data_IF_923866379892
#
_entry.id   IF_923866379892
#
_cell.length_a   1.000
_cell.length_b   1.000
_cell.length_c   1.000
_cell.angle_alpha   90.00
_cell.angle_beta   90.00
_cell.angle_gamma   90.00
#
_symmetry.space_group_name_H-M   'P 1'
#
loop_
_entity.id
_entity.type
_entity.pdbx_description
1 polymer ?
#
# COMPACT_ATOMS: atom_id res chain seq x y z
N UNK A 1 -10.33 -28.62 -16.84
CA UNK A 1 -10.74 -29.33 -15.72
C UNK A 1 -10.40 -28.74 -14.02
N UNK A 2 -9.04 -29.32 -13.72
CA UNK A 2 -8.32 -28.75 -12.68
C UNK A 2 -8.13 -27.53 -12.35
N UNK A 3 -7.79 -26.58 -13.32
CA UNK A 3 -7.59 -25.27 -12.92
C UNK A 3 -9.17 -24.50 -13.07
N UNK A 4 -10.44 -24.89 -13.60
CA UNK A 4 -11.73 -24.56 -13.87
C UNK A 4 -11.67 -24.76 -12.25
N UNK A 5 -11.57 -25.95 -11.60
CA UNK A 5 -12.69 -26.67 -10.55
C UNK A 5 -11.35 -25.16 -9.32
N UNK A 6 -10.34 -25.07 -9.83
CA UNK A 6 -9.65 -24.15 -8.24
C UNK A 6 -10.18 -23.19 -8.60
N UNK A 7 -10.49 -22.19 -9.70
CA UNK A 7 -11.35 -20.66 -9.59
C UNK A 7 -12.58 -21.07 -9.42
N UNK A 8 -13.09 -21.70 -9.19
CA UNK A 8 -15.12 -22.20 -8.83
C UNK A 8 -14.72 -22.34 -7.18
N UNK A 9 -14.14 -23.32 -6.81
CA UNK A 9 -13.56 -23.62 -5.42
C UNK A 9 -12.74 -23.69 -4.58
N UNK A 10 -11.43 -22.89 -5.38
CA UNK A 10 -10.57 -22.78 -4.56
C UNK A 10 -10.59 -21.33 -3.47
N UNK A 11 -9.71 -21.27 -2.51
CA UNK A 11 -9.91 -20.42 -1.65
C UNK A 11 -8.87 -19.35 -2.62
N UNK A 12 -9.98 -18.60 -2.28
CA UNK A 12 -10.04 -17.36 -3.23
C UNK A 12 -9.40 -15.95 -2.00
N UNK A 13 -8.58 -16.08 -1.17
CA UNK A 13 -7.33 -15.12 -0.02
C UNK A 13 -6.11 -14.90 -0.90
N UNK A 14 -5.66 -13.91 -1.10
CA UNK A 14 -4.40 -13.18 -1.42
C UNK A 14 -4.12 -12.95 -0.22
N UNK A 15 -4.42 -13.67 0.99
CA UNK A 15 -3.83 -13.22 2.31
C UNK A 15 -2.21 -14.41 2.05
N UNK A 16 -1.33 -13.43 2.04
CA UNK A 16 0.07 -14.13 2.61
C UNK A 16 0.04 -14.13 4.01
N UNK A 17 0.29 -15.54 4.75
CA UNK A 17 0.70 -15.98 6.25
C UNK A 17 1.46 -15.20 6.41
N UNK A 18 1.78 -13.65 5.98
CA UNK A 18 3.18 -13.14 6.66
C UNK A 18 2.51 -11.98 7.92
N UNK A 19 2.60 -11.98 8.80
CA UNK A 19 2.31 -10.85 9.47
C UNK A 19 3.34 -9.72 9.81
N UNK A 20 4.62 -9.83 9.57
CA UNK A 20 5.42 -8.93 9.62
C UNK A 20 6.17 -8.42 7.77
N UNK A 21 4.94 -8.27 7.23
CA UNK A 21 5.29 -7.01 6.45
C UNK A 21 4.57 -5.72 6.50
N UNK A 22 5.54 -4.84 6.21
CA UNK A 22 4.11 -3.48 5.75
C UNK A 22 3.67 -3.60 4.85
N UNK A 23 2.18 -3.05 4.15
CA UNK A 23 1.75 -2.53 3.06
C UNK A 23 2.34 -2.54 2.11
N UNK A 24 2.71 -3.84 1.08
CA UNK A 24 3.42 -3.95 -0.27
C UNK A 24 3.47 -2.95 -1.17
N UNK A 25 3.91 -2.48 -1.82
CA UNK A 25 3.49 -1.45 -2.90
C UNK A 25 3.03 -2.62 -4.08
N UNK A 26 1.90 -1.55 -4.66
CA UNK A 26 1.01 -2.77 -5.65
C UNK A 26 1.86 -3.44 -6.74
N UNK A 27 2.77 -3.73 -6.65
CA UNK A 27 3.39 -4.08 -7.96
C UNK A 27 4.65 -4.72 -7.53
N UNK A 28 4.90 -4.93 -6.11
CA UNK A 28 6.12 -5.50 -5.67
C UNK A 28 5.69 -7.29 -5.21
N UNK A 29 4.53 -7.53 -5.75
CA UNK A 29 3.79 -8.31 -4.87
C UNK A 29 4.40 -10.07 -5.47
N UNK A 30 5.07 -9.90 -7.09
CA UNK A 30 6.23 -10.77 -7.34
C UNK A 30 7.53 -10.86 -7.25
N UNK A 31 8.08 -9.82 -6.58
CA UNK A 31 9.32 -9.87 -5.69
C UNK A 31 9.34 -10.31 -4.65
N UNK A 32 8.32 -10.43 -4.12
CA UNK A 32 8.41 -10.27 -2.18
C UNK A 32 8.18 -11.96 -2.30
N UNK A 33 7.34 -12.63 -3.13
CA UNK A 33 7.17 -13.88 -3.53
C UNK A 33 8.35 -15.04 -3.79
N UNK A 34 9.36 -14.39 -4.22
CA UNK A 34 10.54 -15.21 -4.98
C UNK A 34 11.49 -15.21 -4.24
N UNK A 35 11.33 -16.17 -3.11
CA UNK A 35 12.51 -16.70 -2.38
C UNK A 35 12.92 -17.51 -3.10
N UNK A 36 14.58 -17.49 -2.76
CA UNK A 36 15.31 -18.90 -3.46
C UNK A 36 14.93 -20.21 -2.80
N UNK A 37 14.91 -21.01 -4.24
CA UNK A 37 14.82 -22.64 -3.71
C UNK A 37 15.54 -22.61 -3.04
N UNK A 38 15.89 -23.41 -2.09
CA UNK A 38 16.87 -24.09 -1.60
C UNK A 38 17.26 -25.40 -2.35
N UNK A 39 18.11 -25.58 -2.62
CA UNK A 39 18.61 -26.76 -3.52
C UNK A 39 18.58 -27.63 -2.27
N UNK A 40 17.40 -28.57 -2.04
CA UNK A 40 17.34 -29.60 -0.99
C UNK A 40 18.80 -31.03 -1.49
N UNK A 41 20.23 -30.97 -0.41
CA UNK A 41 20.89 -31.92 -0.32
C UNK A 41 20.27 -32.63 0.63
N UNK A 42 20.31 -33.71 0.60
CA UNK A 42 19.78 -34.70 1.57
C UNK A 42 20.86 -35.08 2.54
N UNK A 43 20.71 -34.40 3.58
CA UNK A 43 21.53 -35.02 4.69
C UNK A 43 20.98 -34.46 5.82
N UNK A 44 20.95 -36.05 6.67
CA UNK A 44 20.19 -36.02 8.30
C UNK A 44 21.23 -35.38 8.65
N UNK A 45 20.21 -34.03 9.14
CA UNK A 45 21.37 -33.24 9.94
C UNK A 45 20.50 -32.98 11.22
N UNK A 46 20.79 -33.20 12.60
CA UNK A 46 19.93 -32.75 14.27
C UNK A 46 19.67 -31.66 13.94
N UNK A 47 18.49 -31.29 14.60
CA UNK A 47 18.35 -29.97 14.31
C UNK A 47 18.75 -28.68 15.37
N UNK A 48 19.36 -27.81 14.99
CA UNK A 48 20.08 -27.07 15.83
C UNK A 48 18.41 -26.18 16.06
N UNK A 49 19.15 -25.87 17.47
CA UNK A 49 18.14 -25.06 18.17
C UNK A 49 18.17 -23.61 17.85
N UNK A 50 17.06 -23.17 17.56
CA UNK A 50 16.68 -21.82 16.70
C UNK A 50 17.38 -21.05 17.48
N UNK A 51 18.34 -20.30 17.03
CA UNK A 51 18.16 -19.43 17.95
C UNK A 51 17.96 -18.35 17.84
N UNK A 52 17.64 -17.38 18.83
CA UNK A 52 16.12 -16.14 18.55
C UNK A 52 17.26 -15.05 18.05
N UNK A 53 16.20 -14.48 17.00
CA UNK A 53 16.94 -13.55 15.81
C UNK A 53 17.11 -12.86 16.78
N UNK A 54 18.33 -11.15 16.57
CA UNK A 54 18.45 -10.59 17.57
C UNK A 54 17.31 -9.52 17.07
N UNK A 55 16.49 -8.51 18.17
CA UNK A 55 15.56 -7.41 17.94
C UNK A 55 15.99 -6.79 17.51
N UNK A 56 15.43 -5.89 16.28
CA UNK A 56 15.62 -4.63 15.73
C UNK A 56 15.97 -3.83 16.78
N UNK A 57 16.42 -2.83 16.69
CA UNK A 57 16.50 -1.57 17.60
C UNK A 57 15.53 -0.84 17.31
N UNK A 58 15.29 -0.72 18.20
CA UNK A 58 14.03 1.09 18.28
C UNK A 58 14.24 2.11 17.36
N UNK A 59 13.52 2.84 16.30
CA UNK A 59 14.00 4.08 15.68
C UNK A 59 14.77 5.05 16.74
N UNK A 60 15.90 5.36 15.95
CA UNK A 60 16.70 6.74 16.64
C UNK A 60 16.13 7.92 17.20
N UNK A 61 14.95 8.20 15.96
CA UNK A 61 14.28 9.72 16.01
C UNK A 61 13.26 9.31 17.09
N UNK A 62 12.74 8.60 17.73
CA UNK A 62 12.10 8.31 18.85
C UNK A 62 12.22 9.39 19.94
N UNK A 63 11.95 10.22 21.07
CA UNK A 63 12.39 10.64 21.79
C UNK A 63 12.68 9.42 22.81
N UNK A 64 13.33 9.49 23.37
CA UNK A 64 14.08 8.44 24.96
C UNK A 64 13.41 9.52 26.04
N UNK A 65 12.74 8.93 27.10
CA UNK A 65 12.54 9.43 28.80
C UNK A 65 13.04 8.55 29.04
N UNK A 66 14.41 9.26 29.91
CA UNK A 66 14.76 8.29 30.87
C UNK A 66 14.34 8.29 32.19
N UNK A 67 14.34 6.41 32.42
CA UNK A 67 13.47 6.51 34.23
C UNK A 67 14.84 5.57 34.66
N UNK A 68 15.30 5.83 35.92
CA UNK A 68 16.43 5.51 36.82
C UNK A 68 15.90 5.15 38.18
N UNK A 69 16.32 3.57 38.03
CA UNK A 69 15.72 2.83 39.25
C UNK A 69 17.19 2.56 40.40
N UNK A 70 17.29 2.72 40.82
CA UNK A 70 18.05 2.89 42.16
C UNK A 70 17.67 2.05 43.25
N UNK A 71 18.67 1.11 43.99
CA UNK A 71 18.88 0.58 44.98
C UNK A 71 17.72 1.34 46.11
N UNK A 72 16.79 0.74 47.16
CA UNK A 72 16.14 1.43 47.93
C UNK A 72 17.79 1.49 49.05
N UNK A 73 17.64 2.65 50.24
CA UNK A 73 18.50 3.16 51.11
C UNK A 73 18.84 1.73 51.66
N UNK A 74 17.98 0.73 52.20
CA UNK A 74 18.48 -0.42 53.03
C UNK A 74 19.20 -1.51 52.68
N UNK A 75 18.94 -1.60 50.87
CA UNK A 75 19.77 -2.62 50.22
C UNK A 75 20.69 -2.25 49.69
N UNK A 76 21.29 -0.80 49.98
CA UNK A 76 22.61 0.14 49.84
C UNK A 76 23.63 -0.46 50.76
N UNK A 77 23.51 -1.06 51.80
CA UNK A 77 24.78 -1.87 52.80
C UNK A 77 24.98 -3.18 52.52
N UNK A 78 26.71 -3.27 52.25
CA UNK A 78 26.84 -4.52 52.06
C UNK A 78 26.83 -5.62 53.39
N UNK A 79 26.60 -6.75 53.01
CA UNK A 79 26.78 -7.67 54.06
C UNK A 79 28.52 -7.49 55.46
N UNK A 80 29.30 -7.08 54.80
CA UNK A 80 30.70 -6.48 55.45
C UNK A 80 30.38 -5.32 55.86
N UNK A 81 29.04 -4.87 56.29
CA UNK A 81 28.74 -2.99 57.00
C UNK A 81 29.09 -2.01 55.99
N UNK A 82 30.11 -2.33 54.65
CA UNK A 82 30.14 -1.34 53.78
C UNK A 82 29.11 -0.11 52.89
N UNK A 83 29.30 0.58 52.50
CA UNK A 83 27.96 0.91 51.67
C UNK A 83 28.64 0.63 49.85
N UNK A 84 27.39 0.14 49.14
CA UNK A 84 27.80 0.13 47.97
C UNK A 84 27.44 1.43 47.32
N UNK A 85 28.27 1.35 45.89
CA UNK A 85 27.81 2.45 45.02
C UNK A 85 27.30 1.99 44.04
N UNK A 86 27.17 3.14 42.70
CA UNK A 86 27.10 2.25 41.60
C UNK A 86 28.17 1.96 40.49
N UNK A 87 28.48 0.57 39.87
CA UNK A 87 29.70 0.73 39.53
C UNK A 87 29.47 0.28 37.80
N UNK A 88 28.34 0.58 37.08
CA UNK A 88 27.64 0.30 36.04
C UNK A 88 26.36 0.52 35.60
N UNK A 89 25.74 0.61 35.04
CA UNK A 89 24.50 0.28 33.99
C UNK A 89 23.80 -0.42 33.11
N UNK A 90 23.08 -1.12 33.43
CA UNK A 90 22.01 -1.89 33.01
C UNK A 90 21.00 -1.38 31.80
N UNK A 91 21.40 -0.71 30.87
CA UNK A 91 19.94 -0.13 29.46
C UNK A 91 19.01 -1.03 29.35
N UNK A 92 17.99 -0.82 29.37
CA UNK A 92 16.82 -1.38 28.53
C UNK A 92 15.70 -0.64 27.76
N UNK A 93 15.57 -0.77 26.65
CA UNK A 93 14.57 -0.07 25.92
C UNK A 93 13.25 -0.90 25.82
N UNK A 94 11.71 0.17 26.22
CA UNK A 94 10.48 -0.10 26.20
C UNK A 94 9.88 0.61 24.93
N UNK A 95 9.12 0.60 24.09
CA UNK A 95 8.04 1.04 23.67
C UNK A 95 6.71 1.81 24.59
N UNK A 96 6.36 2.67 24.13
CA UNK A 96 5.91 3.69 25.13
C UNK A 96 4.51 3.96 23.85
N UNK A 97 3.39 3.80 24.35
CA UNK A 97 2.11 4.83 23.00
C UNK A 97 1.29 5.71 24.91
N UNK A 98 1.74 6.79 23.97
CA UNK A 98 1.02 7.75 25.10
C UNK A 98 -0.48 7.78 24.06
N UNK A 99 -1.74 7.34 24.58
CA UNK A 99 -3.09 7.48 24.24
C UNK A 99 -3.73 8.81 23.40
N UNK A 100 -4.60 9.08 22.43
CA UNK A 100 -5.34 10.05 21.55
C UNK A 100 -5.55 10.82 22.69
N UNK A 101 -4.77 12.26 22.66
CA UNK A 101 -5.77 13.15 23.58
C UNK A 101 -6.91 13.88 22.62
N UNK A 102 -7.70 14.30 22.98
CA UNK A 102 -9.07 14.88 22.76
C UNK A 102 -9.34 15.79 23.32
N UNK A 103 -9.31 17.14 22.75
CA UNK A 103 -9.55 18.22 23.12
C UNK A 103 -10.73 19.07 22.11
N UNK A 104 -11.45 19.97 23.35
CA UNK A 104 -12.51 21.18 23.00
C UNK A 104 -11.65 22.03 22.46
N UNK A 105 -11.57 23.35 21.53
CA UNK A 105 -11.17 24.03 20.78
C UNK A 105 -12.24 25.22 21.19
N UNK A 106 -12.34 26.12 22.55
CA UNK A 106 -13.48 27.22 22.15
C UNK A 106 -12.90 28.21 21.73
N UNK A 107 -13.54 28.61 20.91
CA UNK A 107 -13.27 29.82 20.07
C UNK A 107 -14.45 30.92 20.64
N UNK A 108 -13.37 32.14 21.46
CA UNK A 108 -13.93 33.35 22.04
C UNK A 108 -13.97 34.62 20.55
N UNK A 109 -14.96 35.20 20.09
CA UNK A 109 -14.89 35.94 19.36
C UNK A 109 -15.56 37.36 20.06
N UNK A 110 -14.48 38.79 20.37
CA UNK A 110 -15.24 39.52 21.23
C UNK A 110 -15.78 40.37 20.15
N UNK A 111 -16.70 40.80 20.56
CA UNK A 111 -17.75 42.04 19.79
C UNK A 111 -17.56 43.38 20.30
N UNK A 112 -16.88 44.48 19.10
CA UNK A 112 -16.42 45.70 20.08
C UNK A 112 -17.60 46.62 19.39
N UNK A 113 -18.24 47.71 20.27
CA UNK A 113 -18.80 49.26 19.90
C UNK A 113 -17.90 49.92 19.85
N UNK A 114 -18.50 51.12 19.39
CA UNK A 114 -17.83 52.57 19.83
C UNK A 114 -19.46 52.97 20.82
N UNK A 115 -18.61 53.68 21.89
CA UNK A 115 -19.49 54.22 22.93
C UNK A 115 -20.42 55.83 22.29
N UNK A 116 -19.52 56.30 21.62
CA UNK A 116 -19.53 58.10 21.12
C UNK A 116 -20.54 57.89 19.67
N UNK A 117 -20.51 56.69 19.22
CA UNK A 117 -21.29 56.96 17.78
C UNK A 117 -22.39 55.19 17.65
N UNK A 118 -23.43 55.26 17.01
CA UNK A 118 -24.39 54.72 16.47
C UNK A 118 -23.73 53.54 15.35
N UNK A 119 -22.27 53.42 15.23
CA UNK A 119 -21.99 52.59 14.59
C UNK A 119 -22.24 50.94 14.78
N UNK A 120 -22.43 50.29 14.05
CA UNK A 120 -22.83 48.65 14.46
C UNK A 120 -21.73 47.87 15.20
N UNK A 121 -22.04 47.10 15.71
CA UNK A 121 -20.75 46.25 16.50
C UNK A 121 -20.05 45.72 15.67
N UNK A 122 -18.68 45.53 15.61
CA UNK A 122 -18.32 44.77 15.01
C UNK A 122 -17.14 43.19 15.89
N UNK A 123 -17.91 41.99 15.42
CA UNK A 123 -17.31 40.78 15.53
C UNK A 123 -15.83 40.58 15.43
N UNK A 124 -14.65 40.16 16.45
CA UNK A 124 -13.47 39.98 15.63
C UNK A 124 -13.86 38.37 14.89
N UNK A 125 -13.09 38.34 13.36
CA UNK A 125 -13.05 37.64 13.01
C UNK A 125 -12.37 36.09 13.02
N UNK A 126 -13.36 35.06 12.95
CA UNK A 126 -12.45 33.42 13.56
C UNK A 126 -11.52 33.19 12.45
N UNK A 127 -10.34 32.28 12.53
CA UNK A 127 -10.18 31.41 11.41
C UNK A 127 -10.91 30.72 10.08
N UNK A 128 -10.94 30.76 8.96
CA UNK A 128 -11.70 29.53 8.02
C UNK A 128 -11.68 28.40 8.43
N UNK A 129 -12.47 27.65 8.33
CA UNK A 129 -12.48 26.01 8.78
C UNK A 129 -12.54 25.62 7.59
N UNK A 130 -12.07 24.53 7.46
CA UNK A 130 -12.20 23.31 6.18
C UNK A 130 -13.48 23.41 5.61
N UNK A 131 -14.70 22.93 6.79
CA UNK A 131 -15.47 22.83 6.73
C UNK A 131 -16.24 23.79 7.45
N UNK A 132 -17.34 24.67 6.80
CA UNK A 132 -18.09 25.76 7.58
C UNK A 132 -18.99 25.20 8.17
N UNK A 133 -19.29 25.43 9.58
CA UNK A 133 -19.98 25.44 10.90
C UNK A 133 -20.06 23.78 11.37
N UNK A 134 -19.04 23.05 11.07
CA UNK A 134 -18.90 22.06 11.56
C UNK A 134 -17.97 21.87 12.63
N UNK A 135 -18.16 21.09 13.86
CA UNK A 135 -16.70 20.80 14.67
C UNK A 135 -15.71 20.18 14.71
N UNK A 136 -15.43 19.91 13.67
CA UNK A 136 -14.63 18.82 12.59
C UNK A 136 -13.46 20.17 13.10
N UNK A 137 -12.56 19.90 13.97
CA UNK A 137 -11.02 20.72 13.26
C UNK A 137 -10.02 19.90 12.29
N UNK A 138 -9.02 20.59 11.54
CA UNK A 138 -8.44 19.64 10.92
C UNK A 138 -8.39 18.56 10.94
N UNK A 139 -7.23 18.64 12.25
CA UNK A 139 -6.64 17.32 12.85
C UNK A 139 -7.93 16.06 13.27
N UNK A 140 -9.05 16.69 13.38
CA UNK A 140 -10.12 15.43 13.20
C UNK A 140 -10.24 15.15 12.36
N UNK A 141 -10.49 15.56 11.72
CA UNK A 141 -10.37 15.61 9.35
C UNK A 141 -9.45 14.36 9.12
N UNK A 142 -8.15 15.20 9.48
CA UNK A 142 -7.00 14.20 9.41
C UNK A 142 -6.80 12.86 9.40
N UNK A 143 -7.40 13.07 11.27
CA UNK A 143 -7.29 11.47 11.87
C UNK A 143 -8.48 10.68 10.96
N UNK A 144 -9.51 11.04 10.68
CA UNK A 144 -11.10 10.47 10.65
C UNK A 144 -10.32 10.01 8.90
N UNK A 145 -9.63 10.86 8.20
CA UNK A 145 -9.04 10.25 7.08
C UNK A 145 -8.55 8.94 6.89
N UNK A 146 -7.47 9.11 7.74
CA UNK A 146 -5.94 8.46 8.12
C UNK A 146 -6.58 7.05 8.45
N UNK A 147 -7.44 7.07 9.48
CA UNK A 147 -7.88 5.94 10.23
C UNK A 147 -8.64 5.12 9.08
N UNK A 148 -9.37 5.82 8.09
CA UNK A 148 -10.17 5.13 7.35
C UNK A 148 -9.68 4.60 6.03
N UNK A 149 -8.95 5.44 5.48
CA UNK A 149 -8.28 4.96 4.31
C UNK A 149 -6.65 4.28 4.73
N UNK A 150 -5.89 4.82 5.54
CA UNK A 150 -4.94 4.41 5.69
C UNK A 150 -4.75 2.94 6.72
N UNK A 151 -5.43 3.13 7.78
CA UNK A 151 -6.10 2.34 9.13
C UNK A 151 -6.78 1.06 8.55
N UNK A 152 -7.73 1.52 7.15
CA UNK A 152 -8.86 0.74 6.95
C UNK A 152 -9.93 0.43 7.81
N UNK A 153 -10.06 1.32 8.88
CA UNK A 153 -11.25 1.16 9.94
C UNK A 153 -12.54 1.66 9.17
N UNK A 154 -13.43 1.22 8.99
CA UNK A 154 -15.12 1.05 8.76
C UNK A 154 -15.33 2.05 9.93
N UNK A 155 -16.18 3.63 9.41
CA UNK A 155 -16.82 4.39 10.47
C UNK A 155 -17.40 3.74 11.25
N UNK A 156 -18.31 3.27 10.90
CA UNK A 156 -19.32 2.91 12.16
C UNK A 156 -18.08 2.33 13.65
N UNK A 157 -17.02 1.80 13.55
CA UNK A 157 -15.85 1.19 14.40
C UNK A 157 -15.33 2.70 15.06
N UNK A 158 -14.81 3.36 14.26
CA UNK A 158 -14.40 4.86 14.26
C UNK A 158 -15.75 5.60 15.32
N UNK A 159 -16.98 5.75 15.14
CA UNK A 159 -18.12 5.84 15.85
C UNK A 159 -17.99 5.02 17.09
N UNK A 160 -17.90 4.15 17.33
CA UNK A 160 -17.40 3.40 18.56
C UNK A 160 -16.10 3.71 19.78
N UNK A 161 -15.15 4.32 18.67
CA UNK A 161 -14.15 4.53 19.53
C UNK A 161 -14.12 5.76 20.01
N UNK A 162 -15.03 6.78 19.25
CA UNK A 162 -15.24 8.16 19.99
C UNK A 162 -16.07 8.14 20.77
N UNK A 163 -17.01 7.58 20.91
CA UNK A 163 -18.01 6.98 22.07
C UNK A 163 -17.82 6.75 23.31
N UNK A 164 -16.31 5.84 23.08
CA UNK A 164 -15.69 5.42 24.31
C UNK A 164 -15.18 6.42 25.02
N UNK A 165 -14.82 7.49 24.03
CA UNK A 165 -14.45 8.89 24.88
C UNK A 165 -15.59 9.97 24.63
N UNK A 166 -17.14 9.51 25.29
CA UNK A 166 -17.80 10.48 25.73
C UNK A 166 -18.25 11.29 24.35
N UNK A 167 -17.99 10.87 23.14
CA UNK A 167 -18.03 11.87 22.01
C UNK A 167 -18.91 11.48 21.15
N UNK A 168 -19.95 11.50 20.93
CA UNK A 168 -21.35 11.10 19.96
C UNK A 168 -20.92 11.42 18.75
N UNK A 169 -20.88 11.49 17.33
CA UNK A 169 -20.78 11.51 16.44
C UNK A 169 -20.94 10.50 15.18
N UNK A 170 -22.56 10.61 14.72
CA UNK A 170 -22.87 9.44 14.40
C UNK A 170 -22.01 9.50 13.23
N UNK A 171 -22.24 7.95 11.85
CA UNK A 171 -21.20 8.01 11.32
C UNK A 171 -21.39 8.60 9.75
N UNK A 172 -23.06 8.87 9.95
CA UNK A 172 -23.52 9.61 8.61
C UNK A 172 -22.71 10.92 9.10
N UNK A 173 -22.40 11.65 9.79
CA UNK A 173 -21.76 12.56 9.83
C UNK A 173 -20.00 12.66 9.85
N UNK A 174 -19.64 11.77 10.00
CA UNK A 174 -18.36 11.02 9.26
C UNK A 174 -18.16 11.09 7.91
N UNK A 175 -19.34 10.14 7.65
CA UNK A 175 -19.53 10.05 6.11
C UNK A 175 -19.34 11.46 5.09
N UNK A 176 -20.31 12.34 6.20
CA UNK A 176 -20.56 13.70 5.11
C UNK A 176 -19.04 14.22 5.51
N UNK A 177 -18.24 14.60 6.35
CA UNK A 177 -16.79 14.99 6.09
C UNK A 177 -16.04 14.42 5.33
N UNK A 178 -16.32 13.21 5.33
CA UNK A 178 -14.96 12.47 3.93
C UNK A 178 -15.77 13.57 2.80
N UNK A 179 -16.91 12.83 3.03
CA UNK A 179 -17.20 13.90 1.04
C UNK A 179 -16.57 15.16 1.11
N UNK A 180 -16.69 15.92 2.10
CA UNK A 180 -16.62 17.54 1.63
C UNK A 180 -15.25 17.69 1.61
N UNK A 181 -14.49 16.53 2.51
CA UNK A 181 -12.81 16.57 2.11
C UNK A 181 -12.54 16.37 0.72
N UNK A 182 -13.09 14.93 0.32
CA UNK A 182 -12.81 14.82 -1.23
C UNK A 182 -13.01 16.03 -1.92
N UNK A 183 -14.14 16.80 -2.02
CA UNK A 183 -14.67 18.32 -2.25
C UNK A 183 -13.46 18.85 -2.61
N UNK A 184 -13.01 19.31 -1.50
CA UNK A 184 -11.73 20.27 -0.71
C UNK A 184 -10.61 19.91 -1.52
N UNK A 185 -10.42 18.65 -1.71
CA UNK A 185 -9.01 17.95 -2.60
C UNK A 185 -9.25 18.19 -4.03
N UNK A 186 -10.23 18.12 -4.37
CA UNK A 186 -10.34 18.41 -6.01
C UNK A 186 -9.12 18.95 -6.76
N UNK A 187 -9.06 20.19 -6.15
CA UNK A 187 -7.73 20.72 -7.25
C UNK A 187 -6.63 20.30 -7.20
N UNK A 188 -6.29 19.77 -5.62
CA UNK A 188 -5.00 18.79 -5.59
C UNK A 188 -5.00 17.27 -6.36
N UNK A 189 -6.19 16.89 -6.47
CA UNK A 189 -6.14 15.33 -7.64
C UNK A 189 -5.86 16.09 -9.10
N UNK A 190 -5.97 17.18 -9.39
CA UNK A 190 -6.24 17.36 -10.58
C UNK A 190 -4.83 17.90 -11.10
N UNK A 191 -4.01 18.18 -10.11
CA UNK A 191 -2.62 18.50 -9.94
C UNK A 191 -1.83 17.06 -9.98
N UNK A 192 -2.06 16.29 -9.15
CA UNK A 192 -1.59 15.11 -9.13
C UNK A 192 -2.15 14.10 -10.79
N UNK A 193 -3.41 14.49 -11.36
CA UNK A 193 -3.35 13.64 -12.47
C UNK A 193 -2.30 14.62 -13.48
N UNK A 194 -1.98 15.68 -13.18
CA UNK A 194 -1.24 16.33 -14.51
C UNK A 194 -0.02 16.00 -14.53
N UNK A 195 0.45 15.68 -13.35
CA UNK A 195 2.07 15.38 -12.56
C UNK A 195 1.84 14.00 -13.34
N UNK A 196 0.88 12.93 -12.77
CA UNK A 196 0.76 11.62 -13.65
C UNK A 196 0.74 11.52 -15.19
N UNK A 197 0.25 11.92 -15.96
CA UNK A 197 -0.18 12.34 -17.21
C UNK A 197 1.21 13.00 -18.37
N UNK A 198 2.21 13.59 -17.38
CA UNK A 198 3.48 13.46 -17.49
C UNK A 198 4.65 12.81 -17.20
N UNK A 199 4.26 11.88 -16.73
CA UNK A 199 5.12 10.64 -16.49
C UNK A 199 5.80 9.95 -17.72
N UNK A 200 6.82 9.45 -17.98
CA UNK A 200 7.63 8.22 -18.97
C UNK A 200 6.62 6.96 -18.74
N UNK A 201 6.65 6.51 -18.06
CA UNK A 201 5.60 4.95 -17.84
C UNK A 201 4.67 5.43 -16.75
N UNK A 202 3.19 4.83 -16.98
CA UNK A 202 2.57 4.40 -16.07
C UNK A 202 1.64 3.18 -15.95
N UNK A 203 1.70 2.42 -14.58
CA UNK A 203 0.96 1.56 -14.44
C UNK A 203 -0.39 1.21 -14.54
N UNK A 204 -1.63 0.79 -15.23
CA UNK A 204 -2.68 0.87 -14.99
C UNK A 204 -3.44 -0.62 -14.74
N UNK A 205 -4.13 -0.92 -13.57
CA UNK A 205 -4.67 -1.96 -12.68
C UNK A 205 -6.34 -1.59 -12.37
N UNK A 206 -7.19 -2.59 -12.42
CA UNK A 206 -8.61 -2.34 -11.88
C UNK A 206 -8.87 -3.55 -11.25
N UNK A 207 -9.69 -3.44 -9.94
CA UNK A 207 -10.17 -4.31 -9.19
C UNK A 207 -11.71 -4.37 -8.94
N UNK A 208 -12.16 -5.28 -8.96
CA UNK A 208 -13.93 -5.60 -8.42
C UNK A 208 -13.67 -4.71 -7.39
N UNK A 209 -15.00 -3.63 -7.34
CA UNK A 209 -14.95 -3.58 -5.93
C UNK A 209 -16.92 -3.97 -5.64
N UNK A 210 -17.84 -3.97 -4.56
CA UNK A 210 -18.75 -3.89 -4.89
C UNK A 210 -19.65 -2.80 -3.64
N UNK A 211 -20.43 -2.60 -4.48
CA UNK A 211 -21.35 -0.96 -3.87
C UNK A 211 -23.05 -1.44 -3.69
N UNK A 212 -22.92 -1.63 -2.77
CA UNK A 212 -24.03 -2.16 -2.33
C UNK A 212 -25.74 -1.62 -2.46
N UNK A 213 -25.58 0.00 -2.64
CA UNK A 213 -26.59 1.26 -2.58
C UNK A 213 -25.96 1.98 -4.17
N UNK A 214 -25.90 1.65 -5.03
CA UNK A 214 -25.28 2.21 -6.53
C UNK A 214 -26.63 2.55 -6.61
N UNK A 215 -26.73 3.60 -7.29
CA UNK A 215 -28.07 3.86 -8.22
C UNK A 215 -28.65 3.70 -9.33
N UNK A 216 -29.43 2.93 -9.47
CA UNK A 216 -29.65 2.41 -10.46
C UNK A 216 -29.41 0.91 -10.77
N UNK A 217 -28.84 0.61 -9.81
CA UNK A 217 -28.15 -0.86 -10.22
C UNK A 217 -28.49 -1.95 -8.55
N UNK A 218 -28.25 -2.99 -9.41
CA UNK A 218 -28.88 -4.40 -8.19
C UNK A 218 -27.91 -4.73 -7.40
N UNK A 219 -27.31 -4.63 -6.14
CA UNK A 219 -26.53 -5.09 -4.84
C UNK A 219 -25.26 -6.07 -5.49
N UNK A 220 -25.88 -6.66 -6.39
CA UNK A 220 -24.78 -8.08 -7.06
C UNK A 220 -23.76 -6.97 -8.39
N UNK A 221 -24.47 -6.10 -8.78
CA UNK A 221 -23.36 -5.78 -9.56
C UNK A 221 -22.06 -5.09 -9.41
N UNK A 222 -21.27 -5.88 -10.43
CA UNK A 222 -20.27 -5.33 -10.27
C UNK A 222 -19.29 -3.88 -10.67
N UNK A 223 -18.76 -3.14 -9.77
CA UNK A 223 -18.13 -1.70 -10.19
C UNK A 223 -16.57 -2.14 -9.99
N UNK A 224 -15.44 -1.15 -10.54
CA UNK A 224 -14.34 -1.33 -10.76
C UNK A 224 -13.82 -0.07 -10.02
N UNK A 225 -12.71 -0.33 -9.49
CA UNK A 225 -11.49 0.87 -8.64
C UNK A 225 -10.83 0.53 -9.95
N UNK A 226 -10.28 1.81 -10.49
CA UNK A 226 -9.28 2.00 -11.47
C UNK A 226 -7.97 2.59 -10.74
N UNK A 227 -7.08 2.13 -10.81
CA UNK A 227 -5.83 2.08 -10.39
C UNK A 227 -4.38 2.94 -11.48
N UNK A 228 -4.21 4.01 -11.37
CA UNK A 228 -2.96 4.27 -11.77
C UNK A 228 -1.84 5.03 -10.90
N UNK A 229 -0.75 4.45 -11.58
CA UNK A 229 0.28 4.92 -10.91
C UNK A 229 1.69 5.04 -12.05
N UNK A 230 2.19 6.36 -11.34
CA UNK A 230 2.95 7.32 -12.45
C UNK A 230 4.06 8.21 -11.53
N UNK A 231 4.86 8.78 -12.18
CA UNK A 231 5.40 10.43 -11.70
C UNK A 231 6.76 9.22 -11.39
N UNK A 232 8.04 10.21 -10.71
CA UNK A 232 9.11 9.91 -10.70
C UNK A 232 9.33 8.90 -9.67
N UNK A 233 10.25 8.31 -9.60
CA UNK A 233 10.69 6.77 -8.65
C UNK A 233 10.69 7.76 -6.86
N UNK A 234 11.17 8.79 -6.77
CA UNK A 234 10.88 9.74 -5.34
C UNK A 234 9.93 10.19 -4.99
N UNK A 235 8.80 10.38 -5.68
CA UNK A 235 7.68 10.90 -5.31
C UNK A 235 6.25 10.65 -6.89
N UNK A 236 6.06 9.34 -6.40
CA UNK A 236 5.14 8.50 -6.95
C UNK A 236 3.60 9.28 -7.16
N UNK A 237 3.01 9.41 -8.17
CA UNK A 237 1.64 9.73 -7.84
C UNK A 237 1.08 8.18 -8.33
N UNK A 238 -0.13 8.13 -7.54
CA UNK A 238 -1.11 7.02 -7.06
C UNK A 238 -2.39 7.67 -7.34
N UNK A 239 -3.33 7.21 -8.02
CA UNK A 239 -4.64 7.83 -8.23
C UNK A 239 -5.52 6.93 -8.22
N UNK A 240 -6.85 6.69 -7.62
CA UNK A 240 -7.79 6.11 -7.63
C UNK A 240 -9.06 6.14 -8.35
N UNK A 241 -9.63 5.51 -9.41
CA UNK A 241 -10.94 6.25 -10.34
C UNK A 241 -11.94 4.85 -9.78
N UNK A 242 -13.16 5.18 -9.60
CA UNK A 242 -14.15 4.43 -9.30
C UNK A 242 -15.16 4.51 -10.43
N UNK A 243 -15.64 3.66 -11.30
CA UNK A 243 -16.05 3.18 -12.35
C UNK A 243 -17.46 1.93 -12.17
N UNK A 244 -18.49 2.82 -12.77
CA UNK A 244 -19.44 1.07 -13.24
C UNK A 244 -19.05 0.07 -13.94
N UNK A 245 -18.36 0.56 -15.05
CA UNK A 245 -17.58 0.08 -16.16
C UNK A 245 -16.37 -1.04 -16.30
N UNK A 246 -16.12 -1.94 -16.61
CA UNK A 246 -14.82 -2.23 -17.30
C UNK A 246 -14.41 -1.67 -18.43
N UNK A 247 -15.35 -1.94 -19.18
CA UNK A 247 -14.97 -1.12 -20.78
C UNK A 247 -14.32 -0.26 -21.28
N UNK A 248 -13.47 -0.43 -22.26
CA UNK A 248 -12.29 0.07 -22.79
C UNK A 248 -12.35 1.92 -22.96
N UNK A 249 -13.76 2.17 -22.68
CA UNK A 249 -13.45 3.54 -22.95
C UNK A 249 -13.33 4.51 -21.36
N UNK A 250 -13.42 3.90 -19.99
CA UNK A 250 -12.60 4.08 -18.86
C UNK A 250 -11.17 3.96 -18.89
N UNK A 251 -10.13 3.21 -19.27
CA UNK A 251 -8.74 3.50 -19.34
C UNK A 251 -8.90 4.46 -20.23
N UNK A 252 -9.50 4.47 -21.66
CA UNK A 252 -9.13 5.56 -22.79
C UNK A 252 -9.04 7.13 -22.07
N UNK A 253 -10.55 7.16 -21.33
CA UNK A 253 -10.49 8.79 -20.65
C UNK A 253 -10.18 8.40 -19.59
N UNK A 254 -9.60 8.25 -18.78
CA UNK A 254 -8.32 8.43 -17.47
C UNK A 254 -7.52 8.81 -18.04
N UNK A 255 -6.95 8.27 -19.49
CA UNK A 255 -5.48 8.36 -19.77
C UNK A 255 -5.86 9.53 -21.30
N UNK A 256 -6.61 10.21 -21.55
CA UNK A 256 -7.17 10.82 -21.88
C UNK A 256 -5.43 12.14 -22.45
N UNK A 257 -5.02 12.14 -23.60
CA UNK A 257 -4.04 12.93 -24.04
C UNK A 257 -2.76 12.41 -23.45
N UNK A 258 -2.26 11.27 -22.92
CA UNK A 258 -1.34 10.91 -22.57
C UNK A 258 -0.99 9.98 -23.24
N UNK A 259 0.77 10.32 -23.42
CA UNK A 259 2.31 9.85 -24.28
C UNK A 259 2.77 9.31 -23.47
N UNK A 260 3.30 7.68 -23.54
CA UNK A 260 4.15 6.95 -23.48
C UNK A 260 4.14 5.87 -23.55
N UNK A 261 4.46 5.08 -22.27
CA UNK A 261 4.37 3.80 -21.99
C UNK A 261 3.24 3.63 -20.76
N UNK A 262 2.54 2.57 -21.25
CA UNK A 262 1.55 2.06 -20.91
C UNK A 262 1.48 0.51 -20.30
N UNK A 263 1.86 0.45 -18.62
CA UNK A 263 2.15 -1.17 -18.48
C UNK A 263 0.64 -1.74 -17.42
N UNK A 264 -0.13 -2.76 -17.79
CA UNK A 264 -0.87 -2.93 -17.86
C UNK A 264 -0.60 -4.85 -17.81
N UNK A 265 -2.10 -5.89 -17.47
CA UNK A 265 -2.01 -6.96 -17.48
C UNK A 265 -2.43 -6.88 -19.10
N UNK A 266 -3.01 -8.38 -19.62
CA UNK A 266 -3.68 -8.80 -20.48
C UNK A 266 -4.78 -8.74 -20.96
N UNK A 267 -5.51 -7.73 -20.12
CA UNK A 267 -7.10 -7.22 -20.36
C UNK A 267 -7.15 -6.51 -21.89
N UNK A 268 -8.35 -6.82 -22.31
CA UNK A 268 -8.36 -6.46 -23.85
C UNK A 268 -8.95 -4.79 -23.73
N UNK A 269 -9.28 -4.39 -22.95
CA UNK A 269 -10.18 -3.30 -22.32
C UNK A 269 -8.63 -1.77 -22.77
N UNK A 270 -7.80 -2.59 -22.31
CA UNK A 270 -6.46 -1.60 -22.59
C UNK A 270 -6.18 -1.71 -23.96
N UNK A 271 -6.62 -2.28 -24.87
CA UNK A 271 -6.32 -2.66 -26.57
C UNK A 271 -6.56 -1.05 -27.34
N UNK A 272 -7.92 -0.39 -27.21
CA UNK A 272 -7.60 0.72 -27.76
C UNK A 272 -7.13 1.71 -27.55
N UNK A 273 -6.66 2.08 -26.03
CA UNK A 273 -5.31 2.39 -24.88
C UNK A 273 -3.97 2.51 -26.48
N UNK A 274 -4.10 1.41 -26.35
CA UNK A 274 -2.49 0.77 -26.79
C UNK A 274 -2.68 0.84 -28.38
N UNK A 275 -3.84 1.55 -28.99
CA UNK A 275 -3.74 1.88 -30.78
C UNK A 275 -3.81 3.40 -30.77
N UNK A 276 -3.60 4.16 -29.38
CA UNK A 276 -3.59 5.63 -29.78
C UNK A 276 -2.19 5.88 -30.07
N UNK A 277 -2.31 6.93 -30.84
CA UNK A 277 -0.50 7.58 -31.71
C UNK A 277 -0.52 8.29 -30.01
N UNK A 278 1.26 8.12 -29.90
CA UNK A 278 2.25 8.08 -29.35
C UNK A 278 2.21 7.20 -27.74
N UNK A 279 1.12 6.40 -27.29
CA UNK A 279 0.81 5.43 -26.49
C UNK A 279 1.58 3.75 -27.20
N UNK A 280 2.66 3.39 -26.10
CA UNK A 280 3.50 2.37 -26.56
C UNK A 280 2.61 1.27 -25.23
N UNK A 281 1.86 0.22 -25.44
CA UNK A 281 1.21 -0.88 -23.75
C UNK A 281 2.29 -1.41 -24.12
N UNK A 282 2.94 -1.90 -22.77
CA UNK A 282 3.95 -2.90 -22.39
C UNK A 282 2.85 -3.83 -21.37
N UNK A 283 3.25 -4.97 -21.40
CA UNK A 283 2.53 -6.15 -20.91
C UNK A 283 3.59 -6.76 -19.49
N UNK A 284 2.50 -6.79 -18.49
CA UNK A 284 3.15 -6.57 -17.07
C UNK A 284 3.80 -8.40 -16.38
N UNK A 285 4.81 -8.31 -16.38
CA UNK A 285 5.55 -9.71 -15.68
C UNK A 285 4.72 -10.00 -14.70
N UNK A 286 4.41 -9.67 -13.52
CA UNK A 286 3.78 -10.06 -12.54
C UNK A 286 2.69 -10.77 -12.59
N UNK A 287 1.51 -9.97 -13.48
CA UNK A 287 0.92 -10.61 -14.27
C UNK A 287 0.57 -11.91 -15.02
N UNK A 288 1.77 -12.05 -16.06
CA UNK A 288 2.29 -12.75 -16.41
C UNK A 288 2.90 -14.23 -15.84
N UNK A 289 3.97 -13.66 -14.53
CA UNK A 289 4.49 -14.95 -13.67
C UNK A 289 2.55 -15.54 -12.68
N UNK A 290 1.84 -14.37 -11.99
CA UNK A 290 0.40 -15.32 -11.90
C UNK A 290 -0.13 -16.17 -12.25
N UNK A 291 -0.26 -16.21 -13.71
CA UNK A 291 -0.93 -17.00 -14.74
C UNK A 291 -0.27 -18.36 -14.33
N UNK A 292 1.26 -18.65 -14.21
CA UNK A 292 2.30 -19.68 -14.49
C UNK A 292 2.04 -20.45 -13.27
N UNK A 293 1.86 -19.32 -11.74
CA UNK A 293 2.21 -20.09 -10.71
C UNK A 293 0.36 -20.62 -10.46
N UNK A 294 -0.85 -20.18 -10.90
CA UNK A 294 -1.81 -20.85 -10.69
C UNK A 294 -1.71 -21.92 -11.69
N UNK A 295 -1.11 -22.04 -12.74
CA UNK A 295 -0.95 -23.84 -13.63
C UNK A 295 -0.18 -24.55 -12.39
N UNK A 296 0.98 -24.22 -12.03
CA UNK A 296 1.51 -24.79 -10.93
C UNK A 296 0.74 -25.60 -10.16
N UNK A 297 -0.14 -24.76 -9.06
CA UNK A 297 -1.04 -24.94 -8.46
C UNK A 297 -1.92 -26.35 -8.88
N UNK A 298 -1.87 -26.43 -9.81
CA UNK A 298 -2.92 -27.81 -10.56
C UNK A 298 -2.29 -28.71 -10.85
N UNK A 299 -0.70 -28.93 -11.25
CA UNK A 299 0.12 -29.98 -11.00
C UNK A 299 -0.19 -30.77 -10.29
N UNK A 300 0.20 -32.47 -10.50
CA UNK A 300 0.68 -33.37 -9.87
C UNK A 300 1.73 -32.63 -9.04
N UNK A 301 1.74 -33.38 -7.66
CA UNK A 301 3.04 -33.49 -6.48
C UNK A 301 3.52 -34.05 -7.08
N UNK A 302 4.72 -33.42 -7.23
CA UNK A 302 6.56 -34.16 -7.28
C UNK A 302 6.78 -34.26 -8.72
N UNK A 303 5.67 -34.00 -9.69
CA UNK A 303 6.24 -33.59 -10.58
C UNK A 303 6.26 -32.19 -11.47
N UNK A 304 7.78 -31.95 -12.05
CA UNK A 304 8.19 -30.41 -12.48
C UNK A 304 7.46 -30.68 -14.00
N UNK A 305 6.57 -29.59 -14.43
CA UNK A 305 6.30 -29.24 -15.34
C UNK A 305 6.03 -28.27 -16.05
N UNK A 306 5.76 -27.69 -17.29
CA UNK A 306 5.95 -26.41 -18.26
C UNK A 306 5.97 -25.19 -17.45
N UNK A 307 4.90 -24.94 -16.20
CA UNK A 307 4.86 -23.71 -15.02
C UNK A 307 5.82 -23.94 -14.86
N UNK A 308 6.64 -24.27 -14.27
CA UNK A 308 7.95 -24.40 -13.69
C UNK A 308 9.05 -24.07 -14.00
N UNK A 309 9.01 -24.67 -15.80
CA UNK A 309 10.09 -24.14 -16.69
C UNK A 309 10.03 -22.68 -16.70
N UNK A 310 8.96 -21.89 -16.93
CA UNK A 310 8.58 -20.43 -17.19
C UNK A 310 9.19 -19.73 -16.09
N UNK A 311 8.54 -20.58 -14.55
CA UNK A 311 8.47 -19.47 -13.18
C UNK A 311 10.10 -19.37 -13.52
N UNK A 312 11.03 -20.77 -13.56
CA UNK A 312 12.48 -20.36 -12.91
C UNK A 312 13.13 -19.36 -14.07
N UNK A 313 12.92 -19.60 -15.49
CA UNK A 313 13.14 -18.12 -16.36
C UNK A 313 13.01 -17.02 -15.83
N UNK A 314 11.48 -16.57 -15.10
CA UNK A 314 10.55 -15.12 -15.14
C UNK A 314 11.80 -15.08 -13.33
N UNK A 315 11.83 -15.77 -12.32
CA UNK A 315 12.61 -15.73 -11.13
C UNK A 315 14.20 -15.27 -11.54
N UNK A 316 14.57 -16.01 -13.17
CA UNK A 316 16.10 -15.71 -13.30
C UNK A 316 16.21 -14.20 -13.39
N UNK A 317 14.98 -13.38 -13.84
CA UNK A 317 14.72 -12.45 -14.43
C UNK A 317 14.55 -11.16 -13.17
N UNK A 318 13.88 -11.61 -12.70
CA UNK A 318 13.37 -10.64 -11.31
C UNK A 318 15.24 -11.09 -10.40
N UNK A 319 15.84 -12.49 -10.11
CA UNK A 319 17.34 -11.64 -9.56
C UNK A 319 17.86 -11.24 -10.50
N UNK A 320 17.88 -10.38 -11.58
CA UNK A 320 18.87 -9.86 -11.87
C UNK A 320 18.28 -8.40 -11.78
N UNK A 321 17.05 -8.30 -11.57
CA UNK A 321 16.79 -6.75 -11.04
C UNK A 321 16.96 -6.37 -9.65
N UNK A 322 17.00 -7.49 -8.94
CA UNK A 322 16.86 -7.18 -7.27
C UNK A 322 18.56 -6.84 -7.50
N UNK A 323 19.41 -7.93 -7.67
CA UNK A 323 20.94 -7.57 -7.77
C UNK A 323 21.38 -6.08 -8.15
N UNK A 324 20.76 -5.55 -9.27
CA UNK A 324 20.40 -4.48 -9.24
C UNK A 324 19.85 -3.36 -8.83
N UNK A 325 19.38 -3.84 -8.01
CA UNK A 325 18.43 -2.34 -7.35
C UNK A 325 18.82 -1.35 -6.82
N UNK A 326 20.17 -1.21 -5.79
CA UNK A 326 20.78 0.20 -6.31
C UNK A 326 21.90 0.63 -6.83
N UNK A 327 21.85 0.12 -8.39
CA UNK A 327 22.89 0.36 -9.39
C UNK A 327 22.08 1.66 -9.98
N UNK A 328 23.32 2.25 -10.81
CA UNK A 328 22.81 3.53 -11.79
C UNK A 328 22.10 2.59 -13.10
N UNK A 329 21.66 3.93 -13.95
CA UNK A 329 20.39 3.70 -14.92
C UNK A 329 21.49 2.92 -16.09
N UNK A 330 22.76 3.34 -16.36
CA UNK A 330 23.83 2.73 -16.98
C UNK A 330 23.83 1.33 -16.98
N UNK A 331 24.66 1.18 -15.63
CA UNK A 331 24.86 -0.34 -15.29
C UNK A 331 23.77 -1.30 -15.35
N UNK A 332 22.61 -0.83 -14.64
CA UNK A 332 21.36 -1.27 -14.71
C UNK A 332 21.31 -1.68 -16.46
N UNK A 333 21.21 -0.56 -17.48
CA UNK A 333 20.84 -1.17 -18.47
C UNK A 333 21.84 -2.13 -19.40
N UNK A 334 22.93 -1.98 -19.00
CA UNK A 334 24.17 -2.70 -19.28
C UNK A 334 23.95 -4.40 -19.05
N UNK A 335 23.65 -4.47 -17.76
CA UNK A 335 23.39 -5.90 -17.01
C UNK A 335 21.76 -6.33 -17.53
N UNK A 336 20.78 -5.70 -18.19
CA UNK A 336 19.97 -5.83 -18.76
C UNK A 336 20.64 -6.80 -20.02
N UNK A 337 20.65 -5.83 -20.58
CA UNK A 337 21.50 -6.39 -22.58
C UNK A 337 22.18 -8.12 -22.01
N UNK A 338 23.16 -8.01 -21.43
CA UNK A 338 24.26 -9.16 -20.99
C UNK A 338 23.33 -10.07 -20.45
N UNK A 339 22.55 -9.97 -19.26
CA UNK A 339 22.12 -10.80 -18.29
C UNK A 339 20.84 -11.19 -18.79
N UNK A 340 19.37 -10.01 -18.62
CA UNK A 340 18.54 -10.56 -19.29
C UNK A 340 17.67 -10.74 -20.46
N UNK A 341 18.62 -10.33 -21.47
CA UNK A 341 18.21 -10.08 -22.82
C UNK A 341 18.26 -11.66 -23.37
N UNK A 342 19.65 -12.51 -23.11
CA UNK A 342 19.66 -14.03 -23.15
C UNK A 342 18.14 -14.84 -22.90
N UNK A 343 18.03 -14.81 -21.71
CA UNK A 343 17.11 -15.04 -20.67
C UNK A 343 15.46 -15.38 -21.11
N UNK A 344 15.28 -13.62 -21.92
CA UNK A 344 14.15 -13.82 -22.20
C UNK A 344 14.39 -13.73 -24.11
N UNK A 345 14.82 -13.90 -24.29
CA UNK A 345 15.08 -15.16 -25.73
C UNK A 345 15.08 -16.60 -25.46
N UNK A 346 15.51 -16.81 -24.50
CA UNK A 346 15.27 -18.12 -24.48
C UNK A 346 13.69 -18.71 -24.02
N UNK A 347 13.48 -17.61 -22.96
CA UNK A 347 11.95 -17.84 -22.74
C UNK A 347 10.87 -17.39 -23.92
N UNK A 348 10.97 -16.90 -24.80
CA UNK A 348 10.57 -16.37 -25.92
C UNK A 348 10.61 -18.15 -26.98
N UNK A 349 11.94 -18.23 -27.41
CA UNK A 349 12.03 -19.52 -27.99
C UNK A 349 11.17 -20.92 -27.05
N UNK A 350 11.13 -20.74 -25.84
CA UNK A 350 10.20 -21.65 -24.82
C UNK A 350 8.88 -21.88 -25.29
N UNK A 351 8.34 -20.84 -25.31
CA UNK A 351 6.87 -20.56 -25.54
C UNK A 351 6.72 -20.78 -26.79
N UNK A 352 7.03 -20.73 -27.87
CA UNK A 352 7.07 -20.90 -29.36
C UNK A 352 6.49 -22.32 -29.67
N UNK A 353 7.91 -22.69 -28.58
CA UNK A 353 7.71 -24.61 -28.82
C UNK A 353 6.73 -25.29 -28.35
N UNK A 354 6.14 -24.45 -27.55
CA UNK A 354 5.34 -25.03 -26.17
C UNK A 354 4.00 -24.69 -26.34
N UNK A 355 3.66 -23.38 -27.06
CA UNK A 355 2.37 -23.18 -26.95
C UNK A 355 1.57 -24.15 -27.98
N UNK A 356 2.11 -24.29 -29.10
CA UNK A 356 1.34 -25.55 -30.15
C UNK A 356 1.08 -26.58 -29.48
N UNK A 357 1.55 -27.12 -28.09
CA UNK A 357 1.42 -28.41 -27.54
C UNK A 357 0.24 -28.26 -26.36
N UNK A 358 0.13 -26.92 -26.43
CA UNK A 358 -1.39 -26.50 -25.15
C UNK A 358 -2.83 -26.44 -25.61
N UNK A 359 -3.46 -27.20 -25.61
CA UNK A 359 -4.97 -27.51 -25.50
C UNK A 359 -5.28 -25.73 -25.22
N UNK A 360 -6.64 -24.81 -25.89
CA UNK A 360 -6.97 -24.02 -25.46
C UNK A 360 -8.15 -24.56 -24.44
#
# INVERSE_FOLDING_TARGET
MALLRQRLFGRKTEQTNDSATPQLPLFDEAESLAEPADEASDEEVIAPSKRRGKRKPLPSDLPRVEVFHELPEHELTCACGCRKHAIGEEVSEQLEIVPMQLRVIKHICKVYGCRDCESAPVTADKPAQMIEKSMASPSVLAMLLTTKYVGGVPLHRFEKVLGRHGIDISRQTLARWVIQCGEHFQPLLNLMRDSLLNSCIIHCDETRVQVLKELDREPSSQSWMWVQIGGPPDKPVILFDYSTSRAQEVPTRLLDGYRGYVMTDDYAGYNALGAQDGVERLGCWAHARRKFVEAQKVQPKGKTGRADMALNLINKLYGVERDLKDSSDEVRKAARVERSLPLLTQLKSWVEKTQPQVTS
#
